data_IF_896039280930
#
_entry.id   IF_896039280930
#
_cell.length_a   1.000
_cell.length_b   1.000
_cell.length_c   1.000
_cell.angle_alpha   90.00
_cell.angle_beta   90.00
_cell.angle_gamma   90.00
#
_symmetry.space_group_name_H-M   'P 1'
#
loop_
_entity.id
_entity.type
_entity.pdbx_description
1 polymer ?
#
# COMPACT_ATOMS: atom_id res chain seq x y z
N UNK A 1 7.08 32.08 13.05
CA UNK A 1 6.33 31.82 12.40
C UNK A 1 6.74 30.49 11.62
N UNK A 2 6.58 29.22 11.91
CA UNK A 2 6.91 28.41 11.41
C UNK A 2 5.88 26.86 11.85
N UNK A 3 4.88 26.87 10.61
CA UNK A 3 3.59 25.84 10.16
C UNK A 3 4.08 24.44 10.51
N UNK A 4 3.92 23.90 11.62
CA UNK A 4 3.95 22.62 12.21
C UNK A 4 2.93 21.77 11.31
N UNK A 5 3.23 21.16 10.34
CA UNK A 5 2.54 19.99 9.64
C UNK A 5 2.36 19.35 10.38
N UNK A 6 1.00 18.86 10.75
CA UNK A 6 0.67 17.43 11.64
C UNK A 6 0.49 16.47 10.64
N UNK A 7 1.85 15.75 10.30
CA UNK A 7 1.46 14.25 9.74
C UNK A 7 0.11 13.77 10.12
N UNK A 8 -1.04 13.40 9.16
CA UNK A 8 -1.61 12.56 9.62
C UNK A 8 -1.93 11.55 9.15
N UNK A 9 -1.58 10.35 9.77
CA UNK A 9 -1.81 9.07 9.67
C UNK A 9 -0.50 8.42 9.33
N UNK A 10 0.42 7.86 9.84
CA UNK A 10 0.62 6.37 9.79
C UNK A 10 -0.37 5.75 11.10
N UNK A 11 -0.93 5.90 10.85
CA UNK A 11 -1.71 4.60 12.02
C UNK A 11 -1.17 3.32 11.80
N UNK A 12 -0.18 2.70 12.89
CA UNK A 12 0.36 1.85 13.30
C UNK A 12 1.24 0.92 11.87
N UNK A 13 2.22 1.44 11.01
CA UNK A 13 3.16 0.90 10.69
C UNK A 13 3.44 -0.83 10.93
N UNK A 14 3.10 -1.51 12.38
CA UNK A 14 3.31 -2.94 12.54
C UNK A 14 2.13 -3.34 11.94
N UNK A 15 0.33 -2.75 12.11
CA UNK A 15 -0.41 -3.07 11.77
C UNK A 15 -1.15 -2.89 10.90
N UNK A 16 -0.28 -3.16 9.57
CA UNK A 16 -0.99 -3.68 8.04
C UNK A 16 -1.71 -4.75 8.29
N UNK A 17 -2.41 -5.02 9.00
CA UNK A 17 -3.24 -6.02 9.62
C UNK A 17 -5.12 -5.47 9.13
N UNK A 18 -4.78 -4.41 8.80
CA UNK A 18 -6.37 -3.88 8.14
C UNK A 18 -6.64 -4.09 7.00
N UNK A 19 -5.09 -4.57 6.00
CA UNK A 19 -5.44 -4.93 4.61
C UNK A 19 -5.90 -6.13 4.54
N UNK A 20 -6.86 -6.37 3.62
CA UNK A 20 -7.21 -8.02 3.55
C UNK A 20 -7.40 -7.98 1.78
N UNK A 21 -7.45 -8.74 1.53
CA UNK A 21 -7.76 -9.77 -0.25
C UNK A 21 -9.40 -9.04 -0.53
N UNK A 22 -9.30 -8.57 -1.55
CA UNK A 22 -10.87 -7.91 -1.94
C UNK A 22 -11.25 -6.45 -1.92
N UNK A 23 -10.07 -5.82 -0.84
CA UNK A 23 -10.59 -4.38 -0.59
C UNK A 23 -10.15 -3.37 -1.91
N UNK A 24 -11.03 -2.53 -1.95
CA UNK A 24 -10.82 -1.40 -3.57
C UNK A 24 -9.58 -0.53 -3.04
N UNK A 25 -8.97 0.03 -4.24
CA UNK A 25 -8.27 0.65 -4.40
C UNK A 25 -7.94 2.22 -3.23
N UNK A 26 -9.28 2.66 -2.89
CA UNK A 26 -10.15 3.77 -2.13
C UNK A 26 -9.96 3.39 -1.02
N UNK A 27 -10.31 2.41 -0.62
CA UNK A 27 -10.19 1.65 1.22
C UNK A 27 -8.68 1.44 1.50
N UNK A 28 -7.77 1.29 0.71
CA UNK A 28 -6.20 1.04 1.31
C UNK A 28 -5.74 2.39 0.93
N UNK A 29 -6.23 3.19 0.07
CA UNK A 29 -5.56 4.33 0.69
C UNK A 29 -5.78 5.08 2.15
N UNK A 30 -7.31 4.93 2.77
CA UNK A 30 -7.72 5.64 3.43
C UNK A 30 -7.68 4.77 4.80
N UNK A 31 -6.82 3.88 4.62
CA UNK A 31 -6.59 2.78 5.95
C UNK A 31 -5.37 3.10 6.00
N UNK A 32 -4.02 2.97 4.93
CA UNK A 32 -2.99 3.35 5.28
C UNK A 32 -1.95 4.42 4.66
N UNK A 33 -2.75 4.49 3.92
CA UNK A 33 -2.08 6.07 2.99
C UNK A 33 -1.60 5.59 1.56
N UNK A 34 -1.17 5.96 1.14
CA UNK A 34 -1.10 6.95 -0.31
C UNK A 34 0.32 5.99 -0.86
N UNK A 35 0.44 4.56 -1.44
CA UNK A 35 1.74 3.98 -1.41
C UNK A 35 3.03 5.22 -1.80
N UNK A 36 4.43 4.30 -1.25
CA UNK A 36 5.57 5.18 -2.00
C UNK A 36 5.54 4.77 -3.14
N UNK A 37 5.79 4.24 -3.84
CA UNK A 37 5.36 3.50 -5.43
C UNK A 37 4.55 2.55 -6.02
N UNK A 38 3.82 3.28 -7.21
CA UNK A 38 2.96 2.65 -7.74
C UNK A 38 3.55 2.12 -9.14
N UNK A 39 3.64 1.02 -9.45
CA UNK A 39 4.00 0.34 -11.25
C UNK A 39 3.05 0.11 -11.38
N UNK A 40 2.24 0.07 -12.78
CA UNK A 40 1.44 -0.83 -13.91
C UNK A 40 1.79 -2.32 -14.24
N UNK A 41 1.04 -3.39 -14.00
CA UNK A 41 2.22 -4.44 -14.14
C UNK A 41 1.60 -4.61 -16.14
N UNK A 42 0.19 -4.47 -15.92
CA UNK A 42 -0.71 -4.65 -16.94
C UNK A 42 -1.68 -4.17 -17.14
N UNK A 43 -1.76 -3.14 -18.26
CA UNK A 43 -3.36 -2.47 -19.24
C UNK A 43 -3.42 -2.85 -20.62
N UNK A 44 -4.16 -3.85 -20.46
CA UNK A 44 -4.46 -4.17 -21.72
C UNK A 44 -6.12 -4.02 -22.09
N UNK A 45 -6.54 -3.37 -23.00
CA UNK A 45 -8.08 -3.40 -23.49
C UNK A 45 -8.71 -4.91 -23.32
N UNK A 46 -9.58 -5.19 -22.61
CA UNK A 46 -10.28 -6.30 -21.96
C UNK A 46 -10.02 -6.84 -21.36
N UNK A 47 -8.71 -6.79 -20.62
CA UNK A 47 -8.47 -7.30 -19.83
C UNK A 47 -8.47 -6.92 -18.34
N UNK A 48 -8.66 -7.09 -16.92
CA UNK A 48 -8.26 -6.51 -15.83
C UNK A 48 -6.96 -5.67 -15.65
N UNK A 49 -6.74 -4.53 -15.36
CA UNK A 49 -5.53 -4.07 -14.77
C UNK A 49 -5.19 -4.48 -13.66
N UNK A 50 -4.24 -4.98 -13.86
CA UNK A 50 -2.53 -5.60 -13.04
C UNK A 50 -1.87 -4.27 -12.43
N UNK A 51 -1.77 -3.89 -11.38
CA UNK A 51 -1.13 -2.65 -10.49
C UNK A 51 -0.33 -3.22 -9.26
N UNK A 52 1.09 -2.51 -9.44
CA UNK A 52 1.36 -3.19 -7.61
C UNK A 52 2.19 -1.83 -7.39
N UNK A 53 1.47 -1.78 -5.88
CA UNK A 53 1.64 -0.50 -4.57
C UNK A 53 2.68 -1.05 -4.14
N UNK A 54 4.07 -0.81 -4.14
CA UNK A 54 4.75 -0.44 -2.32
C UNK A 54 4.80 0.27 -1.80
N UNK A 55 5.31 -0.27 -0.66
CA UNK A 55 5.31 0.75 0.85
C UNK A 55 6.66 0.37 1.48
N UNK A 56 7.65 1.34 1.37
CA UNK A 56 8.79 1.01 2.26
C UNK A 56 8.71 0.40 3.68
N UNK A 57 9.80 0.27 4.26
CA UNK A 57 10.40 0.48 5.50
C UNK A 57 10.40 1.30 6.12
N UNK A 58 9.19 2.02 7.46
CA UNK A 58 8.92 3.30 7.84
C UNK A 58 9.66 2.97 8.81
N UNK A 59 10.31 4.34 9.81
CA UNK A 59 10.73 4.22 11.18
C UNK A 59 10.08 3.30 12.08
N UNK A 60 8.77 3.50 12.42
CA UNK A 60 8.07 2.46 12.84
C UNK A 60 7.94 1.10 12.63
N UNK A 61 8.56 0.29 11.71
CA UNK A 61 8.85 -1.22 10.70
C UNK A 61 9.69 -1.05 10.06
N UNK A 62 11.19 -0.74 9.89
CA UNK A 62 12.17 -0.56 9.52
C UNK A 62 12.76 -1.80 8.39
N UNK A 63 12.25 -3.08 8.73
CA UNK A 63 12.17 -3.99 8.13
C UNK A 63 11.52 -4.85 7.46
N UNK A 64 10.12 -4.13 7.05
CA UNK A 64 9.14 -4.44 6.11
C UNK A 64 9.04 -3.69 4.89
N UNK A 65 8.97 -4.19 3.74
CA UNK A 65 8.46 -4.28 2.58
C UNK A 65 7.71 -4.53 2.43
N UNK A 66 6.36 -3.49 2.63
CA UNK A 66 4.62 -4.15 1.90
C UNK A 66 4.57 -3.63 -0.09
N UNK A 67 4.51 -4.81 -0.35
CA UNK A 67 3.68 -4.82 -1.62
C UNK A 67 2.51 -5.78 -1.49
N UNK A 68 1.41 -4.61 -2.51
CA UNK A 68 -0.11 -4.74 -2.97
C UNK A 68 -0.51 -5.15 -4.43
N UNK A 69 -0.72 -6.18 -4.65
CA UNK A 69 -1.45 -6.37 -6.33
C UNK A 69 -2.65 -6.37 -6.11
N UNK A 70 -2.66 -5.34 -7.10
CA UNK A 70 -4.15 -4.40 -7.50
C UNK A 70 -4.51 -5.62 -8.71
N UNK A 71 -5.82 -6.05 -8.66
CA UNK A 71 -5.94 -6.78 -9.86
C UNK A 71 -7.44 -6.07 -10.27
N UNK A 72 -7.95 -5.20 -11.11
CA UNK A 72 -9.69 -4.65 -11.65
C UNK A 72 -9.96 -3.63 -10.54
N UNK A 73 -9.14 -3.05 -10.27
CA UNK A 73 -8.93 -1.85 -8.94
C UNK A 73 -9.29 -2.97 -7.75
N UNK A 74 -9.54 -4.04 -6.96
CA UNK A 74 -9.30 -4.56 -5.99
C UNK A 74 -7.93 -4.79 -5.93
N UNK A 75 -7.84 -5.43 -4.24
CA UNK A 75 -6.57 -5.85 -3.43
C UNK A 75 -6.55 -7.67 -3.77
N UNK A 76 -5.66 -7.62 -4.58
CA UNK A 76 -5.69 -9.59 -5.01
C UNK A 76 -4.43 -10.07 -4.21
N UNK A 77 -3.34 -9.40 -4.09
CA UNK A 77 -2.59 -9.77 -3.16
C UNK A 77 -1.44 -9.11 -2.16
N UNK A 78 -1.01 -9.69 -0.85
CA UNK A 78 -0.55 -9.17 0.20
C UNK A 78 1.25 -9.66 0.16
N UNK A 79 1.79 -9.15 -0.23
CA UNK A 79 3.23 -9.35 -0.15
C UNK A 79 4.11 -9.07 0.72
N UNK A 80 4.36 -9.58 2.25
CA UNK A 80 5.22 -8.80 2.97
C UNK A 80 6.66 -9.64 3.26
N UNK A 81 7.45 -8.34 2.78
CA UNK A 81 9.19 -8.83 2.82
C UNK A 81 9.83 -7.83 4.44
N UNK A 82 10.09 -9.38 5.27
CA UNK A 82 10.60 -9.08 6.11
C UNK A 82 12.70 -9.29 5.71
N UNK A 83 13.32 -7.91 5.92
CA UNK A 83 14.74 -8.41 6.36
C UNK A 83 15.54 -8.81 7.62
N UNK A 84 15.65 -9.55 7.78
CA UNK A 84 16.43 -9.71 9.34
C UNK A 84 17.87 -9.68 9.05
#
# INVERSE_FOLDING_TARGET
MTLSATDVQAVDARDRSFLSVGMGEGEVVLKIGKPDHEAIVKSVKGQPEEKTWSYFPHPRDPQTLTVLTFRGGVLDKIDRKISR
#
